data_IF_989920099606
#
_entry.id   IF_989920099606
#
_cell.length_a   1.000
_cell.length_b   1.000
_cell.length_c   1.000
_cell.angle_alpha   90.00
_cell.angle_beta   90.00
_cell.angle_gamma   90.00
#
_symmetry.space_group_name_H-M   'P 1'
#
loop_
_entity.id
_entity.type
_entity.pdbx_description
1 polymer ?
#
# COMPACT_ATOMS: atom_id res chain seq x y z
N UNK A 1 -13.22 26.71 -31.64
CA UNK A 1 -11.49 26.28 -32.14
C UNK A 1 -10.04 26.08 -30.94
N UNK A 2 -9.97 27.59 -30.42
CA UNK A 2 -8.95 27.20 -29.26
C UNK A 2 -9.41 25.95 -28.27
N UNK A 3 -10.78 25.50 -28.27
CA UNK A 3 -10.45 24.21 -26.94
C UNK A 3 -10.59 23.06 -28.32
N UNK A 4 -11.19 22.89 -29.34
CA UNK A 4 -10.85 21.63 -29.47
C UNK A 4 -9.27 21.63 -30.23
N UNK A 5 -8.81 22.32 -30.43
CA UNK A 5 -7.16 22.56 -30.62
C UNK A 5 -6.65 22.30 -29.67
N UNK A 6 -6.73 22.27 -28.06
CA UNK A 6 -6.47 21.51 -26.86
C UNK A 6 -6.89 20.33 -26.52
N UNK A 7 -8.32 20.32 -27.15
CA UNK A 7 -8.64 18.74 -26.87
C UNK A 7 -8.13 17.92 -27.66
N UNK A 8 -7.35 18.58 -29.09
CA UNK A 8 -6.72 17.43 -30.49
C UNK A 8 -5.20 17.54 -29.19
N UNK A 9 -4.52 17.99 -29.08
CA UNK A 9 -3.26 18.02 -28.28
C UNK A 9 -3.43 17.19 -27.11
N UNK A 10 -4.31 17.68 -26.23
CA UNK A 10 -4.58 16.69 -25.32
C UNK A 10 -4.49 14.93 -25.34
N UNK A 11 -5.07 14.79 -26.30
CA UNK A 11 -5.57 13.41 -27.13
C UNK A 11 -3.92 12.92 -28.07
N UNK A 12 -3.66 13.56 -28.32
CA UNK A 12 -2.33 13.23 -29.77
C UNK A 12 -1.40 13.08 -28.16
N UNK A 13 -1.53 14.13 -27.07
CA UNK A 13 -0.12 13.47 -26.17
C UNK A 13 -0.02 12.10 -25.78
N UNK A 14 -0.82 11.54 -25.38
CA UNK A 14 -1.07 10.01 -24.33
C UNK A 14 -1.08 9.58 -25.52
N UNK A 15 -1.59 8.85 -27.16
CA UNK A 15 -1.47 8.08 -28.00
C UNK A 15 -0.19 8.17 -28.37
N UNK A 16 0.70 9.36 -28.32
CA UNK A 16 1.57 9.40 -29.04
C UNK A 16 2.22 8.97 -27.90
N UNK A 17 2.56 8.94 -26.83
CA UNK A 17 3.44 8.71 -25.84
C UNK A 17 3.21 6.87 -25.84
N UNK A 18 1.91 6.64 -25.80
CA UNK A 18 1.59 4.97 -25.82
C UNK A 18 2.06 4.90 -27.21
N UNK A 19 2.44 4.87 -28.22
CA UNK A 19 3.05 4.61 -29.40
C UNK A 19 4.32 4.16 -28.80
N UNK A 20 5.18 5.34 -28.36
CA UNK A 20 6.50 4.97 -28.11
C UNK A 20 6.75 4.02 -26.91
N UNK A 21 6.01 3.98 -26.23
CA UNK A 21 5.91 2.79 -25.56
C UNK A 21 5.76 1.72 -25.94
N UNK A 22 5.11 1.25 -26.79
CA UNK A 22 4.61 0.04 -27.67
C UNK A 22 5.82 -0.67 -28.61
N UNK A 23 6.39 0.54 -29.59
CA UNK A 23 7.53 0.28 -30.34
C UNK A 23 8.83 0.08 -29.41
N UNK A 24 9.03 0.52 -28.39
CA UNK A 24 10.11 0.32 -27.57
C UNK A 24 10.14 -0.79 -26.72
N UNK A 25 9.00 -1.36 -26.40
CA UNK A 25 9.09 -2.59 -25.80
C UNK A 25 8.62 -3.49 -26.78
N UNK A 26 8.53 -3.73 -28.19
CA UNK A 26 8.71 -4.21 -29.38
C UNK A 26 10.39 -4.79 -29.18
N UNK A 27 11.04 -3.67 -30.05
CA UNK A 27 12.26 -3.20 -30.08
C UNK A 27 12.88 -4.11 -28.95
N UNK A 28 12.71 -3.65 -27.56
CA UNK A 28 13.74 -5.02 -26.76
C UNK A 28 12.79 -6.75 -26.68
N UNK A 29 11.65 -6.33 -27.16
CA UNK A 29 11.49 -8.01 -26.99
C UNK A 29 12.63 -8.96 -28.41
N UNK A 30 13.11 -7.62 -29.70
CA UNK A 30 13.38 -8.15 -30.36
C UNK A 30 15.15 -8.23 -30.20
N UNK A 31 16.00 -7.42 -29.83
CA UNK A 31 16.99 -7.28 -29.24
C UNK A 31 17.07 -7.94 -27.51
N UNK A 32 16.66 -8.50 -26.89
CA UNK A 32 16.61 -9.08 -25.63
C UNK A 32 17.40 -8.29 -24.59
N UNK A 33 17.74 -6.48 -25.13
CA UNK A 33 18.41 -5.75 -24.24
C UNK A 33 17.88 -5.84 -22.93
N UNK A 34 18.54 -5.38 -22.08
CA UNK A 34 18.11 -4.53 -20.61
C UNK A 34 17.60 -2.99 -20.47
N UNK A 35 16.61 -2.35 -19.68
CA UNK A 35 16.25 -1.45 -20.04
C UNK A 35 15.59 -0.95 -18.47
N UNK A 36 15.84 0.63 -18.38
CA UNK A 36 15.37 1.19 -17.07
C UNK A 36 14.08 1.90 -17.40
N UNK A 37 13.07 1.78 -16.73
CA UNK A 37 11.89 2.37 -16.90
C UNK A 37 11.72 3.50 -15.34
N UNK A 38 11.75 5.16 -15.74
CA UNK A 38 11.82 5.83 -14.96
C UNK A 38 10.02 6.32 -14.06
N UNK A 39 10.33 5.93 -12.90
CA UNK A 39 9.53 6.07 -11.94
C UNK A 39 9.47 7.89 -10.96
N UNK A 40 8.50 7.97 -11.14
CA UNK A 40 8.19 9.36 -10.08
C UNK A 40 6.88 10.26 -10.64
N UNK A 41 6.73 10.83 -10.05
CA UNK A 41 6.05 12.41 -10.00
C UNK A 41 6.29 12.42 -11.20
N UNK A 42 5.21 13.58 -12.71
CA UNK A 42 5.69 14.03 -13.56
C UNK A 42 6.59 15.42 -13.40
N UNK A 43 6.21 16.19 -12.60
CA UNK A 43 7.02 17.04 -11.96
C UNK A 43 8.25 16.91 -11.45
N UNK A 44 8.39 15.93 -10.83
CA UNK A 44 9.91 15.31 -10.00
C UNK A 44 10.67 14.50 -11.34
N UNK A 45 10.41 13.61 -11.69
CA UNK A 45 11.01 12.65 -12.89
C UNK A 45 11.22 12.84 -13.96
N UNK A 46 10.44 13.96 -14.66
CA UNK A 46 9.73 13.96 -16.10
C UNK A 46 10.47 15.36 -16.08
N UNK A 47 11.21 16.09 -15.43
CA UNK A 47 11.21 17.25 -15.91
C UNK A 47 12.53 17.58 -15.72
N UNK A 48 13.71 18.36 -16.60
CA UNK A 48 14.97 18.54 -16.53
C UNK A 48 15.18 19.16 -15.02
N UNK A 49 14.74 20.11 -14.86
CA UNK A 49 15.17 20.53 -13.41
C UNK A 49 14.37 20.11 -12.22
N UNK A 50 13.96 19.08 -12.42
CA UNK A 50 12.95 18.05 -11.05
C UNK A 50 14.25 16.90 -11.26
N UNK A 51 14.60 16.20 -12.41
CA UNK A 51 15.34 15.01 -12.26
C UNK A 51 16.80 14.84 -12.03
N UNK A 52 17.60 16.58 -12.29
CA UNK A 52 18.86 16.20 -12.22
C UNK A 52 19.78 15.72 -13.06
N UNK A 53 19.44 15.36 -14.35
CA UNK A 53 19.65 14.79 -15.25
C UNK A 53 20.00 13.22 -15.14
N UNK A 54 18.92 12.61 -14.34
CA UNK A 54 19.37 10.97 -14.01
C UNK A 54 18.86 10.67 -15.20
N UNK A 55 18.02 10.74 -15.95
CA UNK A 55 17.38 10.30 -17.53
C UNK A 55 19.33 9.86 -18.16
N UNK A 56 19.40 11.15 -18.57
CA UNK A 56 20.69 11.16 -19.20
C UNK A 56 21.85 10.27 -18.48
N UNK A 57 22.28 10.67 -17.28
CA UNK A 57 23.15 9.87 -16.77
C UNK A 57 22.92 8.22 -16.67
N UNK A 58 21.59 7.52 -16.99
CA UNK A 58 21.30 6.51 -17.05
C UNK A 58 21.17 5.66 -18.25
N UNK A 59 21.30 6.36 -19.55
CA UNK A 59 21.27 6.69 -20.79
C UNK A 59 23.18 6.79 -21.48
N UNK A 60 23.85 7.48 -20.88
CA UNK A 60 24.82 7.70 -20.99
C UNK A 60 25.88 6.47 -20.44
N UNK A 61 25.25 5.43 -19.97
CA UNK A 61 25.92 3.86 -19.48
C UNK A 61 25.25 3.07 -20.24
N UNK A 62 24.40 3.19 -20.96
CA UNK A 62 24.12 2.16 -22.37
C UNK A 62 22.91 1.86 -21.86
N UNK A 63 22.11 2.23 -21.00
CA UNK A 63 20.78 1.62 -20.80
C UNK A 63 19.66 2.36 -21.70
N UNK A 64 18.70 1.93 -22.34
CA UNK A 64 17.20 2.68 -22.78
C UNK A 64 16.64 3.17 -22.04
N UNK A 65 16.61 4.47 -21.48
CA UNK A 65 15.59 4.81 -20.55
C UNK A 65 14.20 5.42 -21.41
N UNK A 66 12.88 4.89 -20.39
CA UNK A 66 11.62 5.39 -20.99
C UNK A 66 10.71 5.99 -19.69
N UNK A 67 9.69 6.90 -20.05
CA UNK A 67 8.99 7.37 -18.46
C UNK A 67 7.71 5.86 -17.94
N UNK A 68 7.32 6.27 -17.16
CA UNK A 68 6.51 4.29 -16.95
C UNK A 68 5.53 5.10 -17.28
N UNK A 69 4.85 6.14 -17.43
CA UNK A 69 3.50 6.61 -18.15
C UNK A 69 3.29 6.82 -19.91
N UNK A 70 4.45 5.98 -20.26
CA UNK A 70 4.62 6.01 -21.59
C UNK A 70 4.19 4.18 -21.88
N UNK A 71 4.24 3.91 -20.56
CA UNK A 71 3.75 1.80 -20.83
C UNK A 71 2.66 1.85 -20.62
N UNK A 72 1.78 0.52 -21.74
CA UNK A 72 0.61 0.29 -21.83
C UNK A 72 0.01 -0.07 -20.40
N UNK A 73 -0.34 0.75 -19.47
CA UNK A 73 -0.85 0.77 -18.26
C UNK A 73 -2.75 0.52 -18.15
N UNK A 74 -3.34 0.43 -19.54
CA UNK A 74 -5.13 0.21 -19.47
C UNK A 74 -5.26 -1.23 -19.04
N UNK A 75 -4.83 -2.32 -19.44
CA UNK A 75 -4.73 -3.45 -19.16
C UNK A 75 -4.49 -3.73 -17.63
N UNK A 76 -3.86 -3.35 -17.16
CA UNK A 76 -3.37 -3.39 -15.58
C UNK A 76 -4.25 -3.05 -14.49
N UNK A 77 -5.12 -3.77 -13.66
CA UNK A 77 -6.56 -3.63 -12.97
C UNK A 77 -5.39 -2.67 -11.84
N UNK A 78 -6.37 -1.55 -11.18
CA UNK A 78 -5.54 -0.14 -10.51
C UNK A 78 -5.34 -1.29 -9.14
N UNK A 79 -4.30 -0.72 -8.70
CA UNK A 79 -4.26 -1.23 -6.97
C UNK A 79 -5.62 -1.09 -6.04
N UNK A 80 -6.27 -2.12 -5.75
CA UNK A 80 -7.04 -1.95 -4.82
C UNK A 80 -6.79 -0.58 -3.60
N UNK A 81 -7.71 -0.19 -3.11
CA UNK A 81 -7.56 0.72 -2.27
C UNK A 81 -6.84 2.08 -2.08
N UNK A 82 -6.18 2.67 -3.57
CA UNK A 82 -5.06 3.68 -3.67
C UNK A 82 -6.34 4.53 -4.23
N UNK A 83 -5.96 5.74 -3.55
CA UNK A 83 -6.60 7.23 -4.01
C UNK A 83 -5.78 7.72 -4.95
N UNK A 84 -4.64 8.05 -4.86
CA UNK A 84 -3.89 8.87 -5.39
C UNK A 84 -4.18 8.77 -7.29
N UNK A 85 -3.88 9.35 -7.94
CA UNK A 85 -3.79 8.81 -9.72
C UNK A 85 -2.88 8.62 -9.96
N UNK A 86 -1.88 9.27 -9.45
CA UNK A 86 -0.26 9.04 -10.11
C UNK A 86 0.00 7.93 -9.35
N UNK A 87 -0.49 7.96 -8.01
CA UNK A 87 0.16 6.57 -7.19
C UNK A 87 -0.71 5.48 -7.96
N UNK A 88 -2.10 5.10 -8.40
CA UNK A 88 -2.24 4.11 -9.34
C UNK A 88 -1.30 3.42 -10.68
N UNK A 89 -1.02 4.81 -11.26
CA UNK A 89 -0.32 4.66 -12.56
C UNK A 89 1.12 4.03 -11.87
N UNK A 90 1.48 4.67 -10.99
CA UNK A 90 2.84 4.51 -10.73
C UNK A 90 3.00 2.91 -10.41
N UNK A 91 1.65 2.12 -9.58
CA UNK A 91 1.76 0.63 -9.57
C UNK A 91 1.50 0.10 -9.75
N UNK A 92 0.79 0.49 -10.96
CA UNK A 92 0.80 0.14 -12.42
C UNK A 92 1.70 -0.71 -12.99
N UNK A 93 2.35 0.48 -13.24
CA UNK A 93 3.64 0.26 -14.04
C UNK A 93 4.47 -0.22 -13.46
N UNK A 94 4.43 -0.48 -11.78
CA UNK A 94 5.82 -1.31 -11.55
C UNK A 94 4.88 -2.75 -11.20
N UNK A 95 3.79 -3.09 -11.34
CA UNK A 95 3.43 -4.35 -11.50
C UNK A 95 3.76 -5.01 -13.16
N UNK A 96 3.75 -4.37 -13.95
CA UNK A 96 3.98 -4.55 -15.48
C UNK A 96 5.64 -4.59 -15.39
N UNK A 97 6.50 -3.62 -15.11
CA UNK A 97 8.06 -3.82 -15.18
C UNK A 97 8.09 -4.96 -14.39
N UNK A 98 7.31 -5.87 -13.24
CA UNK A 98 8.31 -6.63 -12.23
C UNK A 98 7.91 -7.84 -13.04
N UNK A 99 6.65 -7.98 -13.95
CA UNK A 99 6.92 -9.03 -14.54
C UNK A 99 7.86 -9.29 -15.64
N UNK A 100 8.59 -8.54 -16.49
CA UNK A 100 9.10 -8.11 -17.78
C UNK A 100 10.40 -8.60 -17.19
N UNK A 101 11.15 -9.51 -17.66
CA UNK A 101 12.76 -9.58 -16.77
C UNK A 101 13.61 -8.54 -17.36
N UNK A 102 13.35 -7.80 -18.60
CA UNK A 102 14.82 -7.35 -18.98
C UNK A 102 14.16 -5.73 -18.21
N UNK A 103 13.01 -5.58 -17.89
CA UNK A 103 12.46 -4.35 -17.30
C UNK A 103 13.03 -3.56 -15.80
N UNK A 104 13.79 -2.76 -15.28
CA UNK A 104 14.62 -2.39 -13.97
C UNK A 104 14.04 -1.14 -13.83
N UNK A 105 13.68 -1.27 -12.48
CA UNK A 105 12.51 0.25 -12.22
C UNK A 105 13.77 1.25 -11.61
N UNK A 106 13.85 2.94 -11.87
CA UNK A 106 14.38 3.86 -11.24
C UNK A 106 13.47 4.71 -10.71
N UNK A 107 13.04 4.71 -9.61
CA UNK A 107 12.32 5.41 -8.81
C UNK A 107 12.50 7.24 -8.15
N UNK A 108 12.40 8.46 -8.60
CA UNK A 108 12.95 9.35 -8.16
C UNK A 108 11.71 10.50 -7.12
N UNK A 109 11.97 10.95 -6.27
CA UNK A 109 11.17 11.31 -5.47
C UNK A 109 11.65 12.15 -4.75
N UNK A 110 10.86 13.28 -4.23
CA UNK A 110 11.82 14.30 -3.18
C UNK A 110 11.54 13.77 -1.50
N UNK A 111 12.51 14.34 -0.93
CA UNK A 111 12.39 14.18 0.61
C UNK A 111 11.70 14.94 1.31
N UNK A 112 10.77 13.51 2.10
CA UNK A 112 9.43 14.31 2.72
C UNK A 112 8.22 14.03 2.14
N UNK A 113 8.28 13.76 0.80
CA UNK A 113 7.10 13.44 -0.42
C UNK A 113 6.15 12.78 0.35
N UNK A 114 5.23 13.38 0.74
CA UNK A 114 4.22 12.86 1.74
C UNK A 114 3.75 11.59 0.87
N UNK A 115 2.95 11.97 -0.56
CA UNK A 115 2.35 10.78 -0.81
C UNK A 115 3.04 9.42 -1.14
N UNK A 116 4.37 9.99 -0.99
CA UNK A 116 5.08 8.80 -1.90
C UNK A 116 5.80 7.83 -0.70
N UNK A 117 5.53 8.36 0.32
CA UNK A 117 5.89 7.75 1.75
C UNK A 117 5.00 6.48 2.10
N UNK A 118 4.08 6.15 1.50
CA UNK A 118 2.94 4.72 1.42
C UNK A 118 3.76 4.25 -0.71
N UNK A 119 3.91 4.76 -1.17
CA UNK A 119 3.85 4.52 -2.73
C UNK A 119 5.31 3.83 -3.05
N UNK A 120 6.32 4.64 -2.39
CA UNK A 120 8.06 3.68 -2.41
C UNK A 120 7.90 2.15 -1.83
N UNK A 121 7.15 2.35 -0.90
CA UNK A 121 7.18 0.53 0.08
C UNK A 121 6.45 0.34 -0.67
N UNK A 122 5.00 0.03 -1.51
CA UNK A 122 4.32 -0.35 -2.68
C UNK A 122 5.07 -0.89 -3.31
N UNK A 123 5.91 0.29 -3.89
CA UNK A 123 7.01 0.12 -5.51
C UNK A 123 7.78 -0.95 -5.17
N UNK A 124 8.83 -0.81 -4.17
CA UNK A 124 9.54 -2.01 -3.53
C UNK A 124 9.21 -3.92 -3.24
N UNK A 125 7.43 -3.64 -2.72
CA UNK A 125 6.86 -4.86 -2.60
C UNK A 125 6.99 -5.18 -3.46
N UNK A 126 6.11 -4.65 -4.66
CA UNK A 126 5.78 -5.04 -5.86
C UNK A 126 7.17 -5.77 -6.75
N UNK A 127 7.92 -4.44 -6.93
CA UNK A 127 9.60 -5.16 -7.51
C UNK A 127 10.29 -6.65 -7.38
N UNK A 128 9.75 -6.45 -5.51
CA UNK A 128 10.99 -7.88 -4.63
C UNK A 128 11.78 -8.41 -4.93
N UNK A 129 12.43 -9.35 -5.21
CA UNK A 129 13.87 -9.59 -5.20
C UNK A 129 14.58 -8.52 -6.85
N UNK A 130 13.50 -8.28 -7.16
CA UNK A 130 13.55 -7.65 -8.97
C UNK A 130 14.60 -5.84 -8.68
N UNK A 131 16.20 -5.84 -8.94
CA UNK A 131 16.54 -4.94 -8.22
C UNK A 131 15.85 -3.60 -8.87
N UNK A 132 15.59 -2.64 -8.15
CA UNK A 132 15.07 -1.32 -8.66
C UNK A 132 16.20 -0.01 -7.62
N UNK A 133 16.58 0.99 -8.35
CA UNK A 133 16.79 2.22 -7.82
C UNK A 133 15.84 3.02 -6.78
N UNK A 134 15.81 3.80 -6.05
CA UNK A 134 14.86 4.77 -5.55
C UNK A 134 16.54 6.07 -4.96
N UNK A 135 15.93 6.65 -5.93
CA UNK A 135 16.86 8.00 -5.40
C UNK A 135 15.67 8.93 -4.81
N UNK A 136 16.32 9.75 -3.85
CA UNK A 136 15.76 10.81 -3.13
C UNK A 136 16.48 11.88 -3.26
N UNK A 137 15.66 13.28 -3.77
CA UNK A 137 16.29 13.97 -4.22
C UNK A 137 15.91 15.27 -2.80
N UNK A 138 16.89 16.10 -2.60
CA UNK A 138 17.18 17.12 -1.35
C UNK A 138 17.84 18.89 -2.07
N UNK A 139 16.63 19.63 -1.55
CA UNK A 139 16.84 20.98 -2.79
C UNK A 139 18.76 21.42 -2.73
N UNK A 140 18.99 20.87 -1.53
CA UNK A 140 20.61 21.31 -0.90
C UNK A 140 22.03 20.19 -1.29
N UNK A 141 21.48 19.14 -1.61
CA UNK A 141 22.79 18.13 -1.75
C UNK A 141 22.28 17.00 -2.95
N UNK A 142 21.68 17.89 -4.16
CA UNK A 142 21.15 16.73 -4.84
C UNK A 142 22.36 15.93 -5.75
N UNK A 143 23.28 16.55 -6.49
CA UNK A 143 24.33 15.78 -6.98
C UNK A 143 24.80 14.65 -6.09
N UNK A 144 24.98 14.98 -4.80
CA UNK A 144 26.23 14.36 -4.32
C UNK A 144 25.73 12.90 -4.42
N UNK A 145 26.97 12.05 -4.65
CA UNK A 145 26.55 10.53 -4.84
C UNK A 145 25.29 10.23 -5.52
N UNK A 146 24.48 10.74 -6.85
CA UNK A 146 23.86 10.10 -7.62
C UNK A 146 24.64 9.38 -8.73
N UNK A 147 25.56 9.24 -9.45
CA UNK A 147 26.43 9.13 -9.93
C UNK A 147 26.59 7.54 -9.35
N UNK A 148 27.45 7.76 -8.08
CA UNK A 148 27.76 6.34 -7.60
C UNK A 148 26.93 5.01 -7.43
N UNK A 149 25.50 5.83 -7.44
CA UNK A 149 24.33 5.24 -6.64
C UNK A 149 23.61 4.61 -8.38
N UNK A 150 23.99 5.08 -9.01
CA UNK A 150 23.45 4.85 -10.41
C UNK A 150 24.41 3.51 -11.17
N UNK A 151 25.66 3.95 -10.78
CA UNK A 151 26.84 2.94 -11.36
C UNK A 151 26.80 1.50 -9.89
N UNK A 152 26.56 1.41 -8.91
CA UNK A 152 26.17 0.57 -8.40
C UNK A 152 24.89 -0.29 -8.93
N UNK A 153 23.91 0.50 -9.08
CA UNK A 153 22.51 -0.25 -9.50
C UNK A 153 22.71 -0.67 -11.00
N UNK A 154 23.50 -0.13 -11.59
CA UNK A 154 23.77 -0.83 -13.28
C UNK A 154 24.66 -2.17 -13.01
N UNK A 155 25.50 -2.12 -12.07
CA UNK A 155 26.40 -3.43 -11.92
C UNK A 155 25.48 -4.17 -11.08
N UNK A 156 24.55 -4.02 -10.36
CA UNK A 156 23.18 -4.96 -9.69
C UNK A 156 22.88 -5.44 -10.84
N UNK A 157 22.59 -4.33 -12.10
CA UNK A 157 20.89 -5.09 -13.46
C UNK A 157 22.10 -6.04 -14.13
N UNK A 158 23.19 -5.86 -14.44
CA UNK A 158 24.71 -6.46 -15.44
C UNK A 158 24.78 -8.26 -14.38
N UNK A 159 24.60 -7.73 -13.19
CA UNK A 159 24.79 -9.55 -12.59
C UNK A 159 23.77 -10.06 -12.33
N UNK A 160 22.12 -9.67 -12.72
CA UNK A 160 21.08 -10.13 -12.18
C UNK A 160 20.34 -10.82 -13.23
N UNK A 161 20.46 -12.45 -12.95
CA UNK A 161 19.94 -13.60 -13.20
C UNK A 161 18.50 -13.61 -13.02
N UNK A 162 17.59 -13.64 -13.52
CA UNK A 162 16.10 -13.66 -13.75
C UNK A 162 15.87 -15.25 -13.19
N UNK A 163 15.56 -15.11 -11.39
CA UNK A 163 14.52 -15.91 -11.01
C UNK A 163 13.69 -16.36 -11.27
N UNK A 164 13.19 -17.56 -11.33
CA UNK A 164 11.38 -17.95 -11.64
C UNK A 164 11.30 -17.67 -10.38
N UNK A 165 10.57 -16.56 -10.28
CA UNK A 165 9.62 -16.14 -9.48
C UNK A 165 8.30 -17.30 -9.13
N UNK A 166 9.04 -17.69 -7.41
CA UNK A 166 7.84 -18.44 -7.24
C UNK A 166 6.63 -17.28 -6.71
N UNK A 167 5.69 -17.88 -7.37
CA UNK A 167 4.23 -16.88 -7.25
C UNK A 167 4.48 -16.99 -5.98
N UNK A 168 4.28 -16.19 -5.22
CA UNK A 168 3.85 -15.93 -3.62
C UNK A 168 2.50 -15.97 -4.05
N UNK A 169 1.72 -17.41 -3.75
CA UNK A 169 0.37 -17.64 -3.71
C UNK A 169 -0.09 -16.61 -2.27
N UNK A 170 -1.47 -15.94 -2.35
CA UNK A 170 -1.76 -15.81 -1.48
C UNK A 170 -1.98 -16.57 -0.22
N UNK A 171 -1.23 -17.54 0.19
CA UNK A 171 -1.83 -18.64 1.15
C UNK A 171 -0.86 -18.12 2.76
N UNK A 172 -0.74 -16.89 2.79
CA UNK A 172 -0.94 -16.22 4.37
C UNK A 172 -2.21 -15.16 4.21
N UNK A 173 -3.46 -15.58 3.45
CA UNK A 173 -4.91 -14.61 3.90
C UNK A 173 -5.31 -15.51 4.57
N UNK A 174 -5.48 -16.03 5.69
CA UNK A 174 -6.74 -16.66 6.22
C UNK A 174 -8.17 -16.12 6.65
N UNK A 175 -8.37 -15.40 6.56
CA UNK A 175 -9.70 -15.12 6.73
C UNK A 175 -9.53 -13.61 5.99
N UNK A 176 -10.90 -13.26 4.96
CA UNK A 176 -11.41 -11.99 4.07
C UNK A 176 -12.87 -11.54 4.52
N UNK A 177 -12.62 -10.30 5.09
CA UNK A 177 -14.14 -10.00 4.97
C UNK A 177 -15.06 -9.73 4.08
N UNK A 178 -16.62 -10.38 3.88
CA UNK A 178 -17.18 -10.09 3.37
C UNK A 178 -18.13 -8.79 2.97
N UNK A 179 -17.50 -7.71 2.58
CA UNK A 179 -18.55 -6.48 2.47
C UNK A 179 -19.80 -6.71 1.98
N UNK A 180 -20.52 -7.76 1.59
CA UNK A 180 -21.19 -8.27 0.67
C UNK A 180 -22.28 -8.97 2.17
N UNK A 181 -21.77 -9.68 2.42
CA UNK A 181 -22.43 -10.49 3.59
C UNK A 181 -22.23 -10.39 4.81
N UNK A 182 -21.29 -9.01 5.32
CA UNK A 182 -21.01 -8.49 6.39
C UNK A 182 -20.73 -9.66 7.61
N UNK A 183 -19.79 -10.36 6.97
CA UNK A 183 -19.39 -12.04 7.66
C UNK A 183 -17.74 -12.00 7.40
N UNK A 184 -16.68 -12.82 8.31
CA UNK A 184 -15.65 -13.14 8.18
C UNK A 184 -15.66 -14.37 7.12
N UNK A 185 -15.00 -14.49 5.96
CA UNK A 185 -14.59 -15.90 5.11
C UNK A 185 -13.42 -16.35 5.17
N UNK A 186 -13.55 -17.50 5.74
CA UNK A 186 -12.09 -18.34 6.39
C UNK A 186 -11.25 -18.79 5.21
N UNK A 187 -10.17 -19.08 5.11
CA UNK A 187 -9.76 -19.74 3.83
C UNK A 187 -10.12 -21.15 3.02
N UNK A 188 -11.12 -21.80 4.35
CA UNK A 188 -11.62 -22.78 4.48
C UNK A 188 -12.87 -22.84 3.63
N UNK A 189 -13.47 -21.55 3.02
CA UNK A 189 -14.40 -20.83 2.25
C UNK A 189 -15.90 -20.42 3.23
N UNK A 190 -15.66 -20.83 4.76
CA UNK A 190 -16.76 -21.01 5.80
C UNK A 190 -17.14 -19.24 6.11
N UNK A 191 -18.49 -18.66 6.22
CA UNK A 191 -18.53 -17.52 7.03
C UNK A 191 -18.91 -17.28 8.24
N UNK A 192 -18.11 -17.01 8.58
CA UNK A 192 -18.06 -16.45 10.39
C UNK A 192 -18.82 -15.10 10.49
N UNK A 193 -19.57 -15.25 11.33
CA UNK A 193 -20.76 -13.85 11.79
C UNK A 193 -19.40 -13.48 12.80
N UNK A 194 -19.64 -11.82 12.22
CA UNK A 194 -18.67 -11.10 13.49
C UNK A 194 -19.37 -11.32 15.15
N UNK A 195 -20.34 -11.90 15.37
CA UNK A 195 -20.16 -12.16 17.03
C UNK A 195 -19.70 -13.37 17.16
N UNK A 196 -19.06 -14.37 16.52
CA UNK A 196 -18.42 -15.58 16.98
C UNK A 196 -17.61 -15.28 18.04
N UNK A 197 -17.52 -16.33 18.41
CA UNK A 197 -16.86 -15.81 19.97
C UNK A 197 -15.64 -16.71 19.71
N UNK A 198 -14.96 -17.04 18.44
CA UNK A 198 -13.80 -16.94 18.04
C UNK A 198 -12.59 -15.71 17.09
N UNK A 199 -13.97 -14.55 17.17
CA UNK A 199 -13.71 -13.61 16.64
C UNK A 199 -13.56 -12.27 17.55
N UNK A 200 -11.96 -12.07 17.79
CA UNK A 200 -12.07 -10.76 18.37
C UNK A 200 -11.57 -9.32 17.72
N UNK A 201 -12.42 -8.01 18.01
CA UNK A 201 -12.17 -7.18 16.89
C UNK A 201 -11.03 -5.92 18.04
N UNK A 202 -10.20 -5.83 17.36
CA UNK A 202 -8.77 -5.07 18.03
C UNK A 202 -9.19 -3.58 17.22
N UNK A 203 -9.31 -2.43 18.49
CA UNK A 203 -9.73 -1.00 17.93
C UNK A 203 -8.45 -0.23 18.12
N UNK A 204 -7.61 0.23 17.50
CA UNK A 204 -6.56 1.36 17.22
C UNK A 204 -7.27 2.27 18.61
N UNK A 205 -5.90 3.02 19.32
CA UNK A 205 -6.11 3.50 19.78
C UNK A 205 -5.99 5.39 19.06
N UNK A 206 -6.84 6.10 18.58
CA UNK A 206 -6.54 7.17 17.57
C UNK A 206 -7.21 7.93 18.20
N UNK A 207 -7.72 7.63 19.57
CA UNK A 207 -8.63 9.20 20.50
C UNK A 207 -9.20 8.18 21.70
N UNK A 208 -8.67 8.67 22.78
CA UNK A 208 -8.99 8.22 24.12
C UNK A 208 -10.60 7.86 24.08
N UNK A 209 -11.74 8.92 23.79
CA UNK A 209 -12.86 8.72 24.38
C UNK A 209 -13.70 8.00 23.28
N UNK A 210 -12.93 8.71 21.74
CA UNK A 210 -14.32 7.70 20.25
C UNK A 210 -13.45 6.16 20.47
N UNK A 211 -11.88 5.94 20.72
CA UNK A 211 -11.93 4.29 20.90
C UNK A 211 -12.73 3.48 21.94
N UNK A 212 -12.93 4.00 22.50
CA UNK A 212 -13.57 3.37 23.98
C UNK A 212 -14.98 3.56 23.86
N UNK A 213 -15.73 4.40 23.04
CA UNK A 213 -16.95 4.65 22.73
C UNK A 213 -17.49 3.53 21.83
N UNK A 214 -16.14 3.11 20.53
CA UNK A 214 -16.40 2.10 19.82
C UNK A 214 -16.48 0.35 20.41
N UNK A 215 -15.44 0.51 21.25
CA UNK A 215 -15.68 -1.01 22.07
C UNK A 215 -17.32 -1.17 22.41
N UNK A 216 -17.44 0.02 23.46
CA UNK A 216 -18.66 -0.47 24.14
C UNK A 216 -19.49 -0.28 23.33
N UNK A 217 -19.78 0.02 22.28
CA UNK A 217 -20.84 0.17 21.05
C UNK A 217 -20.81 -1.11 20.36
N UNK A 218 -19.59 -2.25 20.03
CA UNK A 218 -19.68 -3.51 19.72
C UNK A 218 -19.74 -4.41 20.77
N UNK A 219 -19.56 -4.23 21.79
CA UNK A 219 -19.92 -5.20 22.79
C UNK A 219 -21.69 -5.02 23.27
N UNK A 220 -21.89 -4.02 23.56
CA UNK A 220 -23.57 -3.77 23.24
C UNK A 220 -24.98 -4.51 22.54
N UNK A 221 -23.80 -4.67 20.60
CA UNK A 221 -24.38 -5.63 20.11
C UNK A 221 -23.81 -6.87 19.98
N UNK A 222 -23.30 -7.63 20.65
CA UNK A 222 -22.45 -8.88 21.02
C UNK A 222 -21.29 -9.25 20.46
N UNK A 223 -20.58 -8.26 20.01
CA UNK A 223 -19.50 -8.48 19.02
C UNK A 223 -18.23 -8.29 20.10
N UNK A 224 -17.13 -9.34 20.31
CA UNK A 224 -16.07 -8.92 21.35
C UNK A 224 -15.29 -8.23 20.29
N UNK A 225 -15.11 -6.90 21.08
CA UNK A 225 -14.01 -5.76 20.81
C UNK A 225 -13.41 -5.54 22.26
N UNK A 226 -12.08 -4.93 21.40
CA UNK A 226 -11.42 -4.02 22.65
C UNK A 226 -10.55 -2.87 22.01
N UNK A 227 -10.09 -1.44 22.91
CA UNK A 227 -9.94 -0.57 22.58
C UNK A 227 -9.19 -0.97 22.92
N UNK A 228 -7.37 -0.73 22.48
CA UNK A 228 -6.06 -0.65 22.11
C UNK A 228 -5.13 0.17 23.20
N UNK A 229 -4.55 0.34 24.33
CA UNK A 229 -4.22 1.22 25.47
C UNK A 229 -3.57 2.42 24.00
N UNK A 230 -3.33 3.91 24.88
CA UNK A 230 -3.05 4.94 24.06
C UNK A 230 -1.45 4.49 24.16
N UNK A 231 -0.67 4.32 22.99
CA UNK A 231 0.39 4.22 22.78
C UNK A 231 1.81 5.17 23.70
N UNK A 232 2.53 4.46 24.27
CA UNK A 232 3.93 4.78 25.33
C UNK A 232 4.79 4.72 24.23
N UNK A 233 6.10 5.24 24.87
CA UNK A 233 7.37 5.57 24.26
C UNK A 233 7.94 4.46 23.85
N UNK A 234 7.85 3.02 24.15
CA UNK A 234 7.93 1.72 23.40
C UNK A 234 6.97 1.64 22.04
N UNK A 235 5.82 1.84 21.95
CA UNK A 235 5.06 1.69 20.91
C UNK A 235 5.87 3.20 19.82
N UNK A 236 6.19 4.29 19.86
CA UNK A 236 6.89 5.03 19.57
C UNK A 236 8.14 4.51 18.84
N UNK A 237 9.43 3.60 19.68
CA UNK A 237 10.52 3.18 19.09
C UNK A 237 10.52 1.72 18.16
N UNK A 238 9.62 1.07 18.68
CA UNK A 238 9.43 0.22 17.58
C UNK A 238 8.66 0.25 16.65
N UNK A 239 7.80 0.83 16.47
CA UNK A 239 6.89 1.77 15.14
C UNK A 239 7.58 2.31 14.05
N UNK A 240 8.68 2.80 14.62
CA UNK A 240 9.72 2.95 13.95
C UNK A 240 10.70 2.40 12.96
N UNK A 241 10.72 0.95 13.34
CA UNK A 241 11.47 -0.19 12.73
C UNK A 241 10.16 -0.88 11.63
N UNK A 242 8.74 -0.60 12.50
CA UNK A 242 7.98 -1.24 11.36
C UNK A 242 7.68 0.08 10.18
N UNK A 243 8.01 0.76 10.35
CA UNK A 243 7.75 1.73 9.34
C UNK A 243 8.98 2.53 8.74
N UNK A 244 8.61 3.16 7.92
CA UNK A 244 9.61 3.56 6.97
C UNK A 244 9.95 5.25 7.34
N UNK A 245 9.66 5.44 8.57
CA UNK A 245 9.56 7.05 9.04
C UNK A 245 9.38 7.83 8.12
N UNK A 246 8.63 8.14 7.10
CA UNK A 246 8.21 8.89 6.57
C UNK A 246 6.71 9.57 5.90
N UNK A 247 5.74 7.99 6.69
CA UNK A 247 4.60 7.87 6.78
C UNK A 247 3.94 9.14 7.70
N UNK A 248 2.61 9.54 8.23
CA UNK A 248 2.42 9.92 9.94
C UNK A 248 2.70 9.44 10.58
N UNK A 249 3.11 10.06 11.95
CA UNK A 249 3.17 9.19 12.96
C UNK A 249 2.13 8.59 13.60
N UNK A 250 1.13 8.48 13.76
CA UNK A 250 0.08 7.64 13.84
C UNK A 250 -0.44 6.85 13.43
N UNK A 251 0.67 6.54 11.99
CA UNK A 251 0.64 4.86 11.67
C UNK A 251 1.62 3.98 12.33
N UNK A 252 2.83 4.51 12.73
CA UNK A 252 3.80 3.81 13.18
C UNK A 252 3.22 3.17 14.62
N UNK A 253 2.00 4.34 15.42
CA UNK A 253 2.07 4.04 16.57
C UNK A 253 0.71 3.01 16.76
N UNK A 254 0.00 3.07 15.65
CA UNK A 254 -0.81 2.43 15.71
C UNK A 254 -0.55 0.99 15.03
N UNK A 255 0.52 0.58 14.06
CA UNK A 255 0.63 -0.53 13.82
C UNK A 255 1.34 -1.04 14.93
N UNK A 256 2.12 -0.75 15.81
CA UNK A 256 3.25 -1.00 17.01
C UNK A 256 2.12 -1.74 18.21
N UNK A 257 1.09 -0.87 18.22
CA UNK A 257 0.55 -1.23 19.20
C UNK A 257 -0.67 -2.52 19.34
N UNK A 258 -0.95 -2.36 17.79
CA UNK A 258 -1.79 -3.88 17.17
C UNK A 258 -0.26 -4.88 17.65
N UNK A 259 0.57 -5.14 16.95
CA UNK A 259 1.95 -5.79 16.80
C UNK A 259 1.85 -5.69 18.38
N UNK A 260 2.38 -5.33 18.81
CA UNK A 260 2.46 -5.66 20.67
C UNK A 260 1.29 -5.93 21.38
N UNK A 261 0.05 -5.97 21.02
CA UNK A 261 -1.02 -6.63 21.61
C UNK A 261 -0.74 -7.91 21.48
N UNK A 262 -1.02 -8.60 19.69
CA UNK A 262 -0.43 -9.50 19.70
C UNK A 262 0.26 -10.45 19.71
N UNK A 263 1.49 -9.86 20.26
CA UNK A 263 2.29 -10.59 21.00
C UNK A 263 1.96 -10.90 22.51
N UNK A 264 1.18 -10.22 23.34
CA UNK A 264 0.93 -10.14 24.33
C UNK A 264 -0.05 -11.21 24.71
N UNK A 265 -1.02 -11.30 23.70
CA UNK A 265 -2.51 -11.44 23.86
C UNK A 265 -2.64 -12.71 22.43
N UNK A 266 -1.77 -13.05 21.86
CA UNK A 266 -2.53 -14.19 20.26
C UNK A 266 -2.62 -15.00 20.81
N UNK A 267 -2.32 -15.81 21.95
CA UNK A 267 -2.88 -17.23 22.42
C UNK A 267 -3.94 -16.48 23.23
N UNK A 268 -4.66 -16.16 23.18
CA UNK A 268 -5.85 -15.81 24.34
C UNK A 268 -6.91 -16.52 23.87
N UNK A 269 -7.07 -16.42 22.21
CA UNK A 269 -7.79 -17.42 21.52
C UNK A 269 -7.17 -18.54 21.07
N UNK A 270 -7.75 -19.65 21.35
CA UNK A 270 -7.12 -20.53 21.03
C UNK A 270 -8.00 -21.34 19.25
N UNK A 271 -7.32 -20.90 18.57
CA UNK A 271 -7.85 -21.24 16.83
C UNK A 271 -8.77 -19.64 16.32
N UNK A 272 -8.65 -18.69 17.33
CA UNK A 272 -9.18 -17.11 17.24
C UNK A 272 -8.91 -16.56 15.83
N UNK A 273 -9.38 -15.83 15.31
CA UNK A 273 -9.40 -14.65 14.38
C UNK A 273 -9.39 -13.16 15.28
N UNK A 274 -8.11 -12.90 15.15
CA UNK A 274 -8.18 -11.28 15.12
C UNK A 274 -8.09 -10.32 14.38
N UNK A 275 -9.52 -9.52 14.22
CA UNK A 275 -9.98 -8.68 13.10
C UNK A 275 -9.50 -7.06 13.96
N UNK A 276 -8.61 -6.61 12.81
CA UNK A 276 -8.40 -5.00 13.45
C UNK A 276 -9.03 -3.99 13.10
N UNK A 277 -10.08 -3.10 13.62
CA UNK A 277 -10.48 -2.37 12.95
C UNK A 277 -9.68 -1.10 12.85
N UNK A 278 -9.36 -0.86 10.98
CA UNK A 278 -9.06 0.47 10.55
C UNK A 278 -9.99 0.97 9.83
N UNK A 279 -10.43 2.72 10.13
CA UNK A 279 -10.95 3.31 9.40
C UNK A 279 -10.50 3.71 7.85
N UNK A 280 -11.37 3.82 6.98
CA UNK A 280 -10.87 4.39 5.98
C UNK A 280 -11.87 5.58 5.64
N UNK A 281 -11.42 6.56 5.23
CA UNK A 281 -11.55 8.13 5.07
C UNK A 281 -11.49 8.20 3.35
N UNK A 282 -12.60 8.36 2.56
CA UNK A 282 -12.35 8.79 1.28
C UNK A 282 -12.10 9.98 0.45
N UNK A 283 -11.06 10.34 0.90
CA UNK A 283 -10.39 11.55 1.13
C UNK A 283 -8.77 11.24 0.38
N UNK A 284 -8.18 12.44 -0.46
CA UNK A 284 -6.48 12.41 -0.46
C UNK A 284 -5.89 11.86 0.96
N UNK A 285 -6.23 12.21 1.75
CA UNK A 285 -5.69 12.31 3.01
C UNK A 285 -4.90 10.70 3.00
N UNK A 286 -3.31 10.88 3.75
CA UNK A 286 -2.65 9.28 3.66
C UNK A 286 -3.10 8.70 4.74
N UNK A 287 -4.22 8.49 5.93
CA UNK A 287 -4.90 8.14 6.61
C UNK A 287 -5.31 6.68 5.95
N UNK A 288 -6.01 7.15 4.56
CA UNK A 288 -6.51 5.99 3.87
C UNK A 288 -5.84 4.73 3.19
N UNK A 289 -4.45 5.20 3.18
CA UNK A 289 -3.41 4.24 3.21
C UNK A 289 -2.96 3.36 4.29
N UNK A 290 -3.73 3.41 6.02
CA UNK A 290 -3.04 2.86 6.86
C UNK A 290 -3.50 1.96 6.77
N UNK A 291 -4.53 1.24 6.45
CA UNK A 291 -5.00 -0.23 6.57
C UNK A 291 -4.36 -1.01 5.50
N UNK A 292 -3.97 -0.70 4.07
CA UNK A 292 -3.04 -1.12 2.95
C UNK A 292 -2.07 -1.30 3.67
N UNK A 293 -1.10 -0.30 4.46
CA UNK A 293 0.03 -0.90 4.92
C UNK A 293 0.25 -1.60 5.92
N UNK A 294 -0.90 -1.49 7.11
CA UNK A 294 -0.92 -2.72 8.05
C UNK A 294 -0.88 -4.01 7.36
N UNK A 295 -2.43 -3.99 6.40
CA UNK A 295 -2.38 -5.20 5.49
C UNK A 295 -1.46 -6.21 4.85
N UNK A 296 -0.37 -4.86 4.24
CA UNK A 296 0.75 -5.50 3.77
C UNK A 296 2.07 -6.03 4.76
N UNK A 297 2.17 -5.33 5.75
CA UNK A 297 3.07 -5.52 6.61
C UNK A 297 2.51 -6.86 7.48
N UNK A 298 1.82 -7.16 7.79
CA UNK A 298 1.11 -8.09 8.25
C UNK A 298 1.30 -9.61 7.78
N UNK A 299 0.85 -9.70 6.20
CA UNK A 299 1.03 -10.77 5.55
C UNK A 299 2.55 -10.79 5.22
N UNK A 300 3.54 -10.03 5.11
CA UNK A 300 5.10 -9.78 5.00
C UNK A 300 5.83 -10.75 6.19
N UNK A 301 4.88 -10.56 7.25
CA UNK A 301 5.70 -10.93 8.96
C UNK A 301 4.77 -12.51 8.96
N UNK A 302 4.22 -12.81 8.68
CA UNK A 302 3.36 -14.12 8.66
C UNK A 302 4.53 -15.30 7.41
N UNK A 303 4.70 -14.53 6.32
CA UNK A 303 5.51 -14.84 4.61
C UNK A 303 6.58 -15.41 5.79
N UNK A 304 7.33 -14.82 6.39
CA UNK A 304 8.70 -14.83 6.79
C UNK A 304 8.67 -15.49 7.73
N UNK A 305 7.54 -15.98 8.99
CA UNK A 305 7.82 -16.58 9.79
C UNK A 305 7.35 -18.07 9.70
N UNK A 306 6.44 -18.08 8.63
CA UNK A 306 6.50 -19.69 7.31
C UNK A 306 7.90 -20.09 6.55
N UNK A 307 8.55 -19.27 5.95
CA UNK A 307 9.85 -19.39 5.70
C UNK A 307 10.80 -20.09 6.78
N UNK A 308 10.75 -19.65 7.51
CA UNK A 308 11.29 -19.61 8.77
C UNK A 308 11.37 -21.06 9.27
N UNK A 309 10.18 -21.58 9.67
CA UNK A 309 9.78 -23.21 9.82
C UNK A 309 9.96 -23.90 8.87
N UNK A 310 9.35 -23.71 7.62
CA UNK A 310 9.94 -24.68 6.26
C UNK A 310 11.60 -24.47 6.36
N UNK A 311 12.33 -24.12 6.95
CA UNK A 311 13.77 -24.30 6.93
C UNK A 311 14.17 -25.25 8.48
N UNK A 312 13.56 -25.02 9.24
CA UNK A 312 14.14 -25.69 10.45
C UNK A 312 12.90 -26.80 10.41
N UNK A 313 13.45 -27.95 9.37
CA UNK A 313 12.90 -29.53 9.35
C UNK A 313 13.09 -30.05 10.36
N UNK A 314 12.52 -29.76 11.46
CA UNK A 314 12.78 -30.89 13.00
C UNK A 314 12.00 -29.73 14.43
N UNK A 315 10.73 -30.35 14.74
CA UNK A 315 10.06 -30.12 15.27
C UNK A 315 9.84 -28.75 16.34
N UNK A 316 9.10 -27.80 15.47
CA UNK A 316 8.61 -27.20 16.06
C UNK A 316 6.73 -26.85 15.30
N UNK A 317 5.61 -27.57 16.06
CA UNK A 317 4.60 -27.79 15.70
C UNK A 317 4.01 -26.01 16.72
N UNK A 318 4.16 -25.21 15.75
CA UNK A 318 3.24 -23.86 16.17
C UNK A 318 2.03 -23.69 15.39
N UNK A 319 0.76 -23.98 15.92
CA UNK A 319 -0.46 -24.38 15.14
C UNK A 319 -1.30 -22.76 14.60
N UNK A 320 -0.52 -21.51 15.17
CA UNK A 320 -1.26 -20.55 15.16
C UNK A 320 -0.37 -19.83 13.79
N UNK A 321 -1.57 -20.23 12.94
CA UNK A 321 -1.77 -18.93 11.48
C UNK A 321 -2.44 -17.80 12.56
N UNK A 322 -2.33 -17.55 12.35
CA UNK A 322 -2.57 -15.94 12.80
C UNK A 322 -4.05 -15.11 11.64
N UNK A 323 -4.67 -15.34 11.75
CA UNK A 323 -5.68 -14.34 10.09
C UNK A 323 -5.81 -12.76 11.14
N UNK A 324 -5.21 -11.93 10.63
CA UNK A 324 -5.23 -10.66 10.30
C UNK A 324 -6.08 -10.16 9.77
N UNK A 325 -7.53 -9.55 10.17
CA UNK A 325 -7.59 -9.09 8.91
C UNK A 325 -8.59 -7.59 9.52
N UNK A 326 -8.56 -6.58 8.30
CA UNK A 326 -8.81 -5.12 9.16
C UNK A 326 -10.23 -5.08 8.50
N UNK A 327 -10.90 -4.78 9.31
CA UNK A 327 -12.56 -4.64 9.11
C UNK A 327 -12.54 -2.79 8.57
N UNK A 328 -12.62 -2.67 7.69
CA UNK A 328 -12.63 -1.23 7.03
C UNK A 328 -14.39 -0.86 7.00
N UNK A 329 -14.43 0.20 7.66
CA UNK A 329 -15.49 1.27 7.32
C UNK A 329 -15.19 2.13 6.56
N UNK A 330 -15.94 2.54 5.24
CA UNK A 330 -16.08 3.89 4.78
C UNK A 330 -16.86 4.94 4.96
N UNK A 331 -16.08 5.61 5.31
CA UNK A 331 -16.79 7.01 5.65
C UNK A 331 -17.40 7.89 4.45
N UNK A 332 -18.32 7.00 3.55
CA UNK A 332 -18.53 7.74 2.11
C UNK A 332 -19.36 8.43 2.53
N UNK A 333 -19.38 9.95 2.21
CA UNK A 333 -19.91 10.69 2.07
C UNK A 333 -20.98 11.67 2.76
N UNK A 334 -20.70 12.44 3.67
CA UNK A 334 -21.92 13.03 5.03
C UNK A 334 -22.30 14.29 4.06
N UNK A 335 -22.14 14.64 2.67
CA UNK A 335 -22.06 15.68 1.78
C UNK A 335 -22.80 15.76 0.52
N UNK A 336 -23.88 14.84 -0.03
CA UNK A 336 -24.48 15.12 -1.43
C UNK A 336 -25.41 14.28 -1.76
N UNK A 337 -26.90 14.35 -0.94
CA UNK A 337 -28.04 14.08 -1.29
C UNK A 337 -28.80 15.25 -0.17
N UNK A 338 -29.88 16.49 -1.45
CA UNK A 338 -30.37 17.46 -0.75
C UNK A 338 -30.08 19.15 0.36
N UNK A 339 -29.61 19.97 -0.64
CA UNK A 339 -30.13 20.74 -0.64
C UNK A 339 -31.51 21.36 -0.77
N UNK A 340 -31.95 21.98 0.33
CA UNK A 340 -33.56 22.02 1.31
C UNK A 340 -34.13 22.64 2.60
N UNK A 341 -33.56 23.64 2.87
CA UNK A 341 -34.14 24.25 4.14
C UNK A 341 -34.25 23.52 5.34
N UNK A 342 -33.20 23.79 6.51
CA UNK A 342 -33.51 25.34 7.42
C UNK A 342 -32.58 25.09 8.40
N UNK A 343 -31.94 25.99 8.83
CA UNK A 343 -31.00 26.73 9.98
C UNK A 343 -31.74 26.36 11.30
N UNK A 344 -30.30 25.18 11.67
CA UNK A 344 -30.95 24.99 13.50
C UNK A 344 -29.77 24.63 13.96
N UNK A 345 -28.92 25.08 14.68
CA UNK A 345 -27.53 25.53 15.56
C UNK A 345 -27.21 23.99 16.48
N UNK A 346 -26.18 23.82 15.91
CA UNK A 346 -25.72 22.92 17.26
C UNK A 346 -25.91 21.28 17.01
N UNK A 347 -24.56 20.32 17.14
CA UNK A 347 -24.62 19.28 17.76
C UNK A 347 -25.56 17.76 16.81
N UNK A 348 -24.95 17.21 15.67
CA UNK A 348 -25.34 15.89 15.05
C UNK A 348 -24.37 15.18 13.84
N UNK A 349 -22.91 15.23 14.46
CA UNK A 349 -22.40 14.90 13.36
C UNK A 349 -21.81 12.85 14.25
N UNK A 350 -22.63 12.31 15.13
CA UNK A 350 -22.83 11.08 16.10
C UNK A 350 -23.76 9.74 15.51
N UNK A 351 -24.81 9.52 15.09
CA UNK A 351 -25.92 9.31 14.90
C UNK A 351 -25.93 8.41 13.45
N UNK A 352 -24.67 9.05 12.54
CA UNK A 352 -24.62 7.91 10.99
C UNK A 352 -23.70 6.78 10.94
N UNK A 353 -22.74 6.87 11.55
CA UNK A 353 -21.89 5.37 11.97
C UNK A 353 -22.85 4.29 12.92
N UNK A 354 -24.12 4.41 14.04
CA UNK A 354 -24.75 3.70 14.47
C UNK A 354 -25.51 3.05 13.55
N UNK A 355 -26.07 3.18 12.06
CA UNK A 355 -26.68 2.62 11.08
C UNK A 355 -25.98 1.39 10.48
N UNK A 356 -24.49 1.19 10.10
CA UNK A 356 -23.83 0.24 9.82
C UNK A 356 -24.12 -0.88 10.91
N UNK A 357 -23.73 -0.22 12.21
CA UNK A 357 -24.13 -0.84 13.16
C UNK A 357 -25.30 -2.16 13.34
N UNK A 358 -26.35 -0.70 13.20
CA UNK A 358 -27.99 -1.19 13.14
C UNK A 358 -28.38 -2.52 12.66
N UNK A 359 -27.62 -2.83 10.93
CA UNK A 359 -27.76 -3.40 9.91
C UNK A 359 -27.94 -4.95 9.98
N UNK A 360 -26.36 -4.84 10.75
CA UNK A 360 -25.65 -6.28 11.62
C UNK A 360 -27.34 -7.29 12.46
N UNK A 361 -27.96 -6.74 12.36
CA UNK A 361 -29.41 -7.09 13.60
C UNK A 361 -29.64 -8.62 12.98
#
# INVERSE_FOLDING_TARGET
MAYEYFKELTRINPDYCKRIGDKFLEELGETGEKAIVLFGRPYDALVEDGNMGIPEKLASRGYKVIPYDFLPLEEEPPQQKMYWSMGQMILKAAKLVSRRPQLFGTFVTNFSCGPDSFIMSYFRDIMGSKPSLTLELDSHTADAGIDTRIDAFIDVIRNYEPERRAVISDEGIMAVFDERRKKIRSVSGDHIPLRDPRIKILIPSMGYSATRCFEAAFRHIGIDAVALKPPAEEELQLGRANSNCKECLPLALTVESLLNYLKKNGNEIKDGIYAYFMPEAPDPCRFSQYHVYTENLLLQKVTSEEKLNKRSSRSCRNPNAFAYYLICSKYRQMHSRLFGFLICRHSMAYIRGFKWLAEIK
#
